data_IF_449921339956
#
_entry.id   IF_449921339956
#
_cell.length_a   1.000
_cell.length_b   1.000
_cell.length_c   1.000
_cell.angle_alpha   90.00
_cell.angle_beta   90.00
_cell.angle_gamma   90.00
#
_symmetry.space_group_name_H-M   'P 1'
#
loop_
_entity.id
_entity.type
_entity.pdbx_description
1 polymer ?
#
# COMPACT_ATOMS: atom_id res chain seq x y z
N UNK A 1 15.75 -0.82 1.59
CA UNK A 1 15.04 -1.65 3.83
C UNK A 1 13.75 -1.41 3.55
N UNK A 2 13.14 -2.83 3.32
CA UNK A 2 11.56 -2.62 3.18
C UNK A 2 11.00 -1.81 3.77
N UNK A 3 11.40 -1.42 5.52
CA UNK A 3 10.37 -0.80 6.62
C UNK A 3 10.94 1.04 5.60
N UNK A 4 11.59 1.26 4.99
CA UNK A 4 11.72 2.94 4.81
C UNK A 4 10.82 2.97 3.71
N UNK A 5 9.62 2.07 3.38
CA UNK A 5 9.19 2.67 2.12
C UNK A 5 8.41 3.60 2.09
N UNK A 6 7.72 4.66 1.13
CA UNK A 6 7.26 5.95 1.47
C UNK A 6 5.88 5.41 0.64
N UNK A 7 5.18 4.44 0.22
CA UNK A 7 3.85 3.93 -0.86
C UNK A 7 2.93 4.01 1.12
N UNK A 8 2.25 4.91 0.87
CA UNK A 8 0.86 5.15 2.19
C UNK A 8 -0.39 4.35 1.47
N UNK A 9 -0.94 3.47 2.85
CA UNK A 9 -2.77 3.28 2.50
C UNK A 9 -3.12 4.25 3.71
N UNK A 10 -4.24 5.03 3.73
CA UNK A 10 -5.23 5.97 4.30
C UNK A 10 -6.63 5.21 4.42
N UNK A 11 -7.30 4.85 5.18
CA UNK A 11 -8.77 4.13 5.22
C UNK A 11 -9.75 5.80 4.91
N UNK A 12 -10.91 5.66 4.02
CA UNK A 12 -11.70 6.76 3.08
C UNK A 12 -12.32 6.88 4.51
N UNK A 13 -12.41 8.62 4.66
CA UNK A 13 -13.24 9.14 5.58
C UNK A 13 -14.43 8.23 5.88
N UNK A 14 -15.64 7.45 5.05
CA UNK A 14 -16.51 6.84 5.36
C UNK A 14 -16.22 5.35 5.47
N UNK A 15 -14.84 4.70 5.61
CA UNK A 15 -14.00 3.54 6.16
C UNK A 15 -14.59 2.79 5.19
N UNK A 16 -14.51 3.07 3.95
CA UNK A 16 -15.37 1.67 3.46
C UNK A 16 -14.32 1.32 2.39
N UNK A 17 -13.34 2.10 2.12
CA UNK A 17 -11.61 1.57 1.38
C UNK A 17 -10.62 2.32 1.53
N UNK A 18 -9.50 1.66 0.98
CA UNK A 18 -7.83 2.25 1.36
C UNK A 18 -7.56 2.96 0.35
N UNK A 19 -7.60 4.41 0.09
CA UNK A 19 -6.40 5.17 -0.44
C UNK A 19 -5.32 4.78 -0.42
N UNK A 20 -4.88 4.28 -1.44
CA UNK A 20 -3.04 3.80 -1.72
C UNK A 20 -2.50 4.42 -2.48
N UNK A 21 -1.48 5.27 -1.71
CA UNK A 21 -0.65 6.35 -2.65
C UNK A 21 0.88 6.12 -2.63
N UNK A 22 1.50 6.24 -3.64
CA UNK A 22 2.81 5.92 -3.55
C UNK A 22 3.31 5.40 -5.45
N UNK A 23 4.96 5.29 -5.46
CA UNK A 23 5.19 4.38 -6.52
C UNK A 23 5.98 3.28 -6.16
N UNK A 24 5.85 2.14 -6.99
CA UNK A 24 6.73 1.27 -6.96
C UNK A 24 7.24 0.24 -8.24
N UNK A 25 8.79 0.47 -7.99
CA UNK A 25 9.73 0.73 -9.22
C UNK A 25 10.36 -1.14 -9.48
N UNK A 26 10.76 -1.22 -10.05
CA UNK A 26 11.11 -2.43 -10.56
C UNK A 26 10.41 -4.09 -10.53
N UNK A 27 8.91 -3.37 -10.52
CA UNK A 27 8.13 -4.61 -10.07
C UNK A 27 8.09 -5.67 -11.63
N UNK A 28 8.37 -7.22 -11.73
CA UNK A 28 8.74 -8.03 -12.33
C UNK A 28 7.23 -8.65 -12.47
N UNK A 29 6.82 -8.55 -13.52
CA UNK A 29 5.11 -8.70 -14.75
C UNK A 29 4.32 -7.27 -14.33
N UNK A 30 5.29 -5.92 -13.70
CA UNK A 30 3.96 -5.01 -13.18
C UNK A 30 2.56 -4.78 -14.24
N UNK A 31 3.48 -4.14 -15.20
CA UNK A 31 2.07 -4.25 -16.62
C UNK A 31 1.40 -5.71 -16.60
N UNK A 32 1.90 -6.79 -16.66
CA UNK A 32 1.10 -7.45 -17.17
C UNK A 32 -0.03 -8.55 -15.91
N UNK A 33 0.64 -8.32 -14.51
CA UNK A 33 -0.24 -8.86 -13.69
C UNK A 33 -1.62 -8.62 -13.36
N UNK A 34 -2.76 -9.38 -13.47
CA UNK A 34 -4.02 -9.19 -12.69
C UNK A 34 -4.41 -8.66 -11.39
N UNK A 35 -3.84 -8.98 -10.72
CA UNK A 35 -3.80 -8.79 -8.90
C UNK A 35 -1.68 -8.48 -8.67
N UNK A 36 -1.90 -7.78 -7.61
CA UNK A 36 -0.51 -7.34 -7.17
C UNK A 36 -1.16 -7.77 -5.57
N UNK A 37 0.20 -8.09 -5.04
CA UNK A 37 0.67 -8.20 -3.41
C UNK A 37 1.51 -6.79 -3.19
N UNK A 38 0.48 -6.06 -2.67
CA UNK A 38 0.72 -4.27 -2.43
C UNK A 38 1.13 -4.45 -1.00
N UNK A 39 2.76 -3.54 -0.49
CA UNK A 39 2.60 -3.73 0.68
C UNK A 39 2.69 -1.82 0.84
N UNK A 40 2.10 -1.17 1.27
CA UNK A 40 1.95 0.28 1.81
C UNK A 40 2.07 0.46 3.51
N UNK A 41 2.55 1.83 3.68
CA UNK A 41 2.43 2.44 4.98
C UNK A 41 1.06 2.51 5.62
N UNK A 42 0.27 1.71 6.15
CA UNK A 42 -1.16 1.91 6.95
C UNK A 42 -1.12 3.40 7.71
N UNK A 43 -1.03 4.69 7.39
CA UNK A 43 -0.82 5.72 8.13
C UNK A 43 -2.26 5.79 9.47
N UNK A 44 -3.32 5.35 9.46
CA UNK A 44 -3.71 4.97 10.48
C UNK A 44 -3.80 3.50 11.75
N UNK A 45 -2.33 2.94 11.35
CA UNK A 45 -2.20 1.49 11.88
C UNK A 45 -1.52 2.30 13.61
N UNK A 46 -1.83 1.48 14.85
CA UNK A 46 -1.07 2.14 15.82
C UNK A 46 0.09 2.15 16.19
N UNK A 47 0.71 1.29 14.80
CA UNK A 47 2.33 1.30 15.54
C UNK A 47 2.52 2.09 14.24
N UNK A 48 2.35 2.69 13.66
CA UNK A 48 2.29 3.51 12.33
C UNK A 48 3.45 4.70 12.80
N UNK A 49 5.07 5.18 12.74
CA UNK A 49 5.82 5.91 13.75
C UNK A 49 6.03 5.72 14.53
N UNK A 50 6.10 4.61 15.24
CA UNK A 50 6.24 3.96 16.62
C UNK A 50 7.53 3.47 16.37
N UNK A 51 7.18 2.05 15.85
CA UNK A 51 8.40 1.37 15.37
C UNK A 51 8.72 1.71 14.14
N UNK A 52 9.96 1.11 13.19
CA UNK A 52 10.50 1.24 12.17
C UNK A 52 9.91 0.66 10.94
N UNK A 53 9.31 -0.34 11.72
CA UNK A 53 7.99 -1.34 10.60
C UNK A 53 7.49 -1.06 10.83
N UNK A 54 6.39 -0.20 11.89
CA UNK A 54 5.05 -0.14 12.16
C UNK A 54 4.07 0.34 10.84
N UNK A 55 3.04 0.17 10.69
CA UNK A 55 2.06 0.06 9.78
C UNK A 55 2.41 -0.42 8.31
N UNK A 56 3.23 -1.35 8.43
CA UNK A 56 3.54 -2.08 7.25
C UNK A 56 2.56 -2.78 7.25
N UNK A 57 1.43 -3.16 5.98
CA UNK A 57 0.09 -3.57 5.50
C UNK A 57 0.37 -4.37 4.78
N UNK A 58 -0.39 -5.06 4.19
CA UNK A 58 -0.11 -5.80 2.91
C UNK A 58 -1.88 -5.97 2.41
N UNK A 59 -1.87 -5.45 0.86
CA UNK A 59 -3.33 -5.32 0.22
C UNK A 59 -3.18 -6.57 -0.96
N UNK A 60 -4.49 -6.58 -1.22
CA UNK A 60 -4.32 -7.23 -2.56
C UNK A 60 -5.14 -6.44 -3.29
N UNK A 61 -4.12 -6.49 -4.79
CA UNK A 61 -4.90 -4.94 -5.82
C UNK A 61 -5.06 -5.71 -7.01
N UNK A 62 -6.49 -5.93 -7.52
CA UNK A 62 -6.41 -5.69 -8.73
C UNK A 62 -6.69 -4.88 -9.69
N UNK A 63 -5.88 -5.17 -10.99
CA UNK A 63 -5.68 -4.09 -12.04
C UNK A 63 -6.43 -3.26 -12.57
N UNK A 64 -7.70 -3.98 -12.31
CA UNK A 64 -9.05 -2.98 -12.35
C UNK A 64 -9.91 -1.90 -11.44
N UNK A 65 -8.96 -1.57 -10.31
CA UNK A 65 -9.28 -0.51 -9.45
C UNK A 65 -8.57 0.74 -9.68
N UNK A 66 -9.77 1.86 -9.85
CA UNK A 66 -9.42 3.14 -9.85
C UNK A 66 -8.17 3.22 -9.35
N UNK A 67 -7.49 4.34 -10.37
CA UNK A 67 -6.13 5.00 -10.04
C UNK A 67 -4.91 4.11 -10.53
N UNK A 68 -5.27 3.12 -11.02
CA UNK A 68 -3.85 2.23 -11.40
C UNK A 68 -3.73 1.89 -12.93
#
# INVERSE_FOLDING_TARGET
>A
DAAAMVCRAKLSDDGSHYLLNGEKMWVTNGVQAGIYVLFAKDVGHPDFGVKKHGGSTAFIVEQGFEGL
#
